data_IF_911720151390
#
_entry.id   IF_911720151390
#
_cell.length_a   1.000
_cell.length_b   1.000
_cell.length_c   1.000
_cell.angle_alpha   90.00
_cell.angle_beta   90.00
_cell.angle_gamma   90.00
#
_symmetry.space_group_name_H-M   'P 1'
#
loop_
_entity.id
_entity.type
_entity.pdbx_description
1 polymer ?
#
# COMPACT_ATOMS: atom_id res chain seq x y z
N UNK A 1 11.77 -13.18 -3.21
CA UNK A 1 10.75 -13.03 -3.44
C UNK A 1 10.15 -11.39 -2.12
N UNK A 2 9.86 -9.97 -2.60
CA UNK A 2 10.23 -8.90 -1.73
C UNK A 2 8.52 -8.87 -0.80
N UNK A 3 7.73 -9.08 -0.30
CA UNK A 3 6.32 -9.16 0.41
C UNK A 3 5.95 -7.99 0.24
N UNK A 4 4.94 -7.46 -0.02
CA UNK A 4 4.29 -5.94 -0.09
C UNK A 4 3.02 -6.03 -0.34
N UNK A 5 2.47 -5.52 1.10
CA UNK A 5 1.15 -5.12 1.30
C UNK A 5 0.33 -3.75 0.94
N UNK A 6 -0.60 -3.59 0.54
CA UNK A 6 -1.24 -2.76 0.04
C UNK A 6 -2.99 -2.79 0.87
N UNK A 7 -2.89 -1.84 1.66
CA UNK A 7 -4.12 -1.49 2.10
C UNK A 7 -4.54 0.18 1.86
N UNK A 8 -5.95 -0.48 1.26
CA UNK A 8 -6.72 0.82 -0.21
C UNK A 8 -5.98 -0.05 -1.66
N UNK A 9 -5.81 -1.69 -1.36
CA UNK A 9 -5.72 -1.87 -2.66
C UNK A 9 -6.80 -1.97 -3.69
N UNK A 10 -7.83 -1.61 -3.66
CA UNK A 10 -8.87 -1.90 -4.44
C UNK A 10 -9.30 -0.18 -4.95
N UNK A 11 -8.62 0.95 -4.13
CA UNK A 11 -8.62 2.16 -4.56
C UNK A 11 -7.37 2.44 -5.80
N UNK A 12 -7.98 3.37 -6.79
CA UNK A 12 -7.51 3.92 -7.87
C UNK A 12 -6.24 4.15 -7.59
N UNK A 13 -5.07 4.44 -6.53
CA UNK A 13 -3.44 4.40 -6.38
C UNK A 13 -3.23 3.15 -5.84
N UNK A 14 -3.90 1.96 -5.04
CA UNK A 14 -3.59 1.07 -4.46
C UNK A 14 -3.52 -0.13 -5.92
N UNK A 15 -4.54 0.34 -6.55
CA UNK A 15 -4.63 -1.12 -7.93
C UNK A 15 -3.16 -0.68 -8.52
N UNK A 16 -3.28 0.66 -8.90
CA UNK A 16 -1.88 1.05 -9.80
C UNK A 16 -0.49 0.22 -8.99
N UNK A 17 -0.52 1.01 -8.22
CA UNK A 17 0.86 0.42 -7.31
C UNK A 17 0.99 -1.19 -7.65
N UNK A 18 -0.12 -1.91 -7.49
CA UNK A 18 -0.15 -3.52 -7.04
C UNK A 18 0.31 -3.71 -8.53
N UNK A 19 -0.41 -3.12 -9.61
CA UNK A 19 0.17 -3.64 -11.53
C UNK A 19 1.92 -2.94 -11.45
N UNK A 20 1.77 -2.09 -10.96
CA UNK A 20 3.37 -1.67 -10.54
C UNK A 20 4.49 -2.68 -10.44
N UNK A 21 4.21 -2.92 -9.05
CA UNK A 21 4.74 -3.84 -8.70
C UNK A 21 4.65 -5.02 -9.38
N UNK A 22 3.79 -5.75 -10.05
CA UNK A 22 3.59 -6.77 -10.78
C UNK A 22 4.22 -6.92 -11.82
N UNK A 23 4.54 -5.72 -12.62
CA UNK A 23 5.29 -5.81 -14.02
C UNK A 23 7.08 -5.59 -13.62
N UNK A 24 6.84 -5.29 -12.43
CA UNK A 24 8.11 -5.17 -11.85
C UNK A 24 9.15 -6.55 -11.51
N UNK A 25 7.98 -7.20 -11.22
CA UNK A 25 8.23 -8.81 -10.71
C UNK A 25 9.30 -8.75 -9.49
N UNK A 26 9.27 -9.96 -9.29
CA UNK A 26 9.99 -10.28 -7.89
C UNK A 26 9.27 -10.06 -6.06
N UNK A 27 8.35 -9.33 -6.71
CA UNK A 27 7.29 -9.29 -5.53
C UNK A 27 6.11 -10.26 -5.33
N UNK A 28 5.85 -10.51 -3.94
CA UNK A 28 4.64 -11.37 -3.69
C UNK A 28 3.58 -10.15 -2.69
N UNK A 29 2.37 -9.68 -3.70
CA UNK A 29 1.56 -8.87 -3.52
C UNK A 29 0.79 -8.91 -2.49
N UNK A 30 0.09 -8.39 -1.32
CA UNK A 30 -1.46 -8.11 -0.90
C UNK A 30 -1.73 -7.30 -0.88
N UNK A 31 -3.03 -7.54 -1.62
CA UNK A 31 -4.54 -6.31 -1.53
C UNK A 31 -5.42 -6.72 -0.36
N UNK A 32 -5.23 -5.14 0.46
CA UNK A 32 -6.01 -5.21 1.63
C UNK A 32 -7.13 -3.66 1.12
N UNK A 33 -8.39 -4.31 0.90
CA UNK A 33 -9.55 -3.49 1.16
C UNK A 33 -10.90 -3.86 1.83
N UNK A 34 -11.83 -3.32 1.67
CA UNK A 34 -13.18 -3.31 2.31
C UNK A 34 -14.03 -3.80 1.14
N UNK A 35 -13.35 -3.48 -0.39
CA UNK A 35 -13.84 -3.64 -1.76
C UNK A 35 -13.32 -3.58 -2.61
N UNK A 36 -13.55 -4.69 -3.83
CA UNK A 36 -12.96 -4.04 -4.94
C UNK A 36 -13.51 -3.95 -6.26
N UNK A 37 -14.94 -3.78 -5.88
CA UNK A 37 -15.68 -3.93 -7.19
C UNK A 37 -15.81 -3.89 -8.65
N UNK A 38 -14.91 -5.07 -8.79
CA UNK A 38 -14.68 -5.68 -10.47
C UNK A 38 -12.83 -4.96 -11.02
N UNK A 39 -12.51 -4.11 -10.17
CA UNK A 39 -11.24 -3.51 -10.51
C UNK A 39 -10.50 -4.56 -10.54
N UNK A 40 -10.62 -6.00 -9.55
CA UNK A 40 -9.39 -6.76 -9.80
C UNK A 40 -9.32 -7.40 -11.37
N UNK A 41 -10.50 -7.80 -11.90
CA UNK A 41 -10.75 -8.13 -13.18
C UNK A 41 -10.29 -7.02 -14.50
N UNK A 42 -10.77 -5.78 -14.02
CA UNK A 42 -10.49 -4.50 -15.27
C UNK A 42 -9.11 -4.77 -15.04
N UNK A 43 -8.15 -4.73 -13.70
CA UNK A 43 -6.84 -4.67 -13.92
C UNK A 43 -6.07 -5.66 -13.89
N UNK A 44 -6.36 -6.67 -13.87
CA UNK A 44 -5.32 -8.04 -13.84
C UNK A 44 -6.29 -9.36 -14.89
N UNK A 45 -5.60 -9.79 -15.66
CA UNK A 45 -5.56 -11.01 -15.97
C UNK A 45 -6.28 -12.57 -15.30
N UNK A 46 -5.97 -13.35 -15.84
CA UNK A 46 -6.65 -14.54 -14.70
C UNK A 46 -4.83 -14.95 -14.30
N UNK A 47 -4.18 -15.16 -14.58
CA UNK A 47 -3.17 -15.87 -14.00
C UNK A 47 -2.35 -14.96 -13.13
N UNK A 48 -2.31 -13.79 -13.86
CA UNK A 48 -2.00 -12.59 -12.59
C UNK A 48 -2.70 -12.39 -11.41
N UNK A 49 -4.12 -12.35 -11.46
CA UNK A 49 -5.05 -12.61 -10.59
C UNK A 49 -4.52 -13.47 -9.46
N UNK A 50 -3.71 -14.41 -9.74
CA UNK A 50 -3.55 -15.99 -9.00
C UNK A 50 -2.20 -15.90 -8.40
N UNK A 51 -1.48 -14.89 -8.78
CA UNK A 51 -0.45 -14.28 -8.17
C UNK A 51 -0.64 -13.35 -6.89
N UNK A 52 -1.61 -12.47 -7.02
CA UNK A 52 -1.95 -11.72 -5.87
C UNK A 52 -3.09 -12.07 -4.91
N UNK A 53 -2.48 -12.14 -3.57
CA UNK A 53 -2.90 -12.38 -2.57
C UNK A 53 -3.99 -10.82 -2.22
N UNK A 54 -5.67 -11.89 -2.48
CA UNK A 54 -6.32 -11.05 -1.57
C UNK A 54 -7.05 -10.59 -0.65
N UNK A 55 -7.22 -9.67 0.49
CA UNK A 55 -7.78 -9.69 1.63
C UNK A 55 -9.20 -8.73 1.36
N UNK A 56 -10.34 -8.96 1.52
CA UNK A 56 -11.52 -7.86 1.74
C UNK A 56 -12.28 -8.23 3.00
N UNK A 57 -11.61 -7.06 3.68
CA UNK A 57 -12.57 -6.78 5.17
C UNK A 57 -12.27 -5.00 5.50
N UNK A 58 -12.85 -4.83 5.99
CA UNK A 58 -13.31 -3.99 6.85
C UNK A 58 -11.55 -2.93 8.07
N UNK A 59 -10.67 -2.91 7.22
CA UNK A 59 -9.78 -2.46 8.53
C UNK A 59 -10.33 -0.94 9.19
N UNK A 60 -10.84 -0.15 9.42
CA UNK A 60 -11.69 0.24 10.33
C UNK A 60 -12.12 -0.67 11.81
N UNK A 61 -11.98 -1.64 11.14
CA UNK A 61 -11.92 -2.72 12.53
C UNK A 61 -10.71 -3.30 12.98
N UNK A 62 -9.86 -3.26 14.16
CA UNK A 62 -8.57 -4.01 14.50
C UNK A 62 -8.81 -4.96 14.42
N UNK A 63 -9.46 -5.72 14.45
CA UNK A 63 -9.90 -6.99 14.01
C UNK A 63 -9.19 -7.88 12.72
N UNK A 64 -10.16 -7.24 11.57
CA UNK A 64 -9.38 -7.09 10.51
C UNK A 64 -7.97 -7.31 9.82
N UNK A 65 -7.05 -6.65 10.69
CA UNK A 65 -5.41 -7.04 10.26
C UNK A 65 -5.11 -8.20 11.29
N UNK A 66 -5.86 -9.07 11.90
CA UNK A 66 -5.03 -10.88 12.09
C UNK A 66 -5.44 -11.68 11.15
N UNK A 67 -6.31 -11.13 9.95
CA UNK A 67 -6.30 -11.61 8.50
C UNK A 67 -4.64 -11.52 8.02
N UNK A 68 -4.00 -10.33 8.09
CA UNK A 68 -2.62 -10.20 7.52
C UNK A 68 -1.66 -10.84 8.15
N UNK A 69 -0.52 -11.24 7.22
CA UNK A 69 0.51 -11.70 7.39
C UNK A 69 1.73 -10.95 8.63
N UNK A 70 2.33 -11.77 9.51
CA UNK A 70 3.50 -11.73 10.47
C UNK A 70 4.17 -10.58 9.89
N UNK A 71 4.43 -10.77 9.05
CA UNK A 71 6.22 -10.13 7.71
C UNK A 71 5.38 -9.72 7.02
N UNK A 72 6.29 -8.18 6.43
CA UNK A 72 5.90 -7.57 4.83
C UNK A 72 7.37 -7.28 5.07
N UNK A 73 7.63 -6.65 3.43
CA UNK A 73 9.02 -5.84 3.35
C UNK A 73 8.55 -4.61 3.26
N UNK A 74 7.49 -4.51 2.55
CA UNK A 74 6.72 -2.78 2.35
C UNK A 74 5.04 -3.25 2.88
N UNK A 75 4.88 -1.99 3.36
CA UNK A 75 3.62 -1.42 3.68
C UNK A 75 3.09 -0.19 2.97
N UNK A 76 2.20 -0.42 1.69
CA UNK A 76 1.65 0.75 1.07
C UNK A 76 0.12 1.13 2.19
N UNK A 77 -0.06 2.06 2.96
CA UNK A 77 -1.32 2.76 3.25
C UNK A 77 -1.99 3.71 2.79
N UNK A 78 -2.73 3.47 1.48
CA UNK A 78 -3.68 4.19 0.80
C UNK A 78 -5.08 3.87 0.84
N UNK A 79 -5.34 3.10 2.38
CA UNK A 79 -7.10 3.52 2.67
C UNK A 79 -7.50 4.76 3.06
N UNK A 80 -8.25 5.20 2.45
CA UNK A 80 -8.96 6.62 3.09
C UNK A 80 -10.22 7.07 2.37
N UNK A 81 -11.40 7.82 3.24
CA UNK A 81 -12.01 8.18 2.12
C UNK A 81 -11.44 10.13 2.10
N UNK A 82 -11.38 9.91 0.56
CA UNK A 82 -11.46 10.97 -0.15
C UNK A 82 -12.46 11.83 -0.45
N UNK A 83 -12.56 13.19 -0.89
CA UNK A 83 -12.94 14.03 -1.67
C UNK A 83 -13.53 15.24 -1.39
N UNK A 84 -13.48 16.42 -1.47
CA UNK A 84 -13.46 17.47 -0.99
C UNK A 84 -15.66 17.54 -0.55
N UNK A 85 -16.39 16.93 -1.29
CA UNK A 85 -18.03 17.03 -1.21
C UNK A 85 -17.97 15.74 -0.29
N UNK A 86 -17.49 15.03 0.11
CA UNK A 86 -17.90 13.99 1.40
C UNK A 86 -17.19 14.66 2.36
N UNK A 87 -15.96 15.16 2.26
CA UNK A 87 -15.81 16.01 3.80
C UNK A 87 -16.78 17.26 4.34
N UNK A 88 -17.38 18.03 3.26
CA UNK A 88 -18.56 18.54 3.22
C UNK A 88 -19.61 18.30 3.68
N UNK A 89 -20.25 17.00 3.23
CA UNK A 89 -21.18 16.50 3.55
C UNK A 89 -21.37 15.60 4.81
N UNK A 90 -20.24 15.02 4.94
CA UNK A 90 -20.09 14.18 5.88
C UNK A 90 -19.00 13.78 6.84
N UNK A 91 -18.23 15.44 7.32
CA UNK A 91 -17.10 14.87 7.76
C UNK A 91 -16.80 14.60 8.91
N UNK A 92 -17.65 14.22 10.02
CA UNK A 92 -17.63 12.80 11.13
C UNK A 92 -16.97 11.38 10.67
N UNK A 93 -17.86 11.58 9.54
CA UNK A 93 -17.51 10.31 8.66
C UNK A 93 -16.04 10.19 8.36
N UNK A 94 -15.30 11.11 7.42
CA UNK A 94 -14.36 11.17 7.07
C UNK A 94 -13.36 11.15 8.24
N UNK A 95 -13.68 11.78 8.88
CA UNK A 95 -12.84 11.65 10.68
C UNK A 95 -12.14 10.65 11.07
N UNK A 96 -13.41 9.95 11.52
CA UNK A 96 -13.78 8.41 12.28
C UNK A 96 -12.76 7.63 11.50
N UNK A 97 -13.31 7.12 9.90
CA UNK A 97 -12.69 6.45 9.25
C UNK A 97 -11.16 6.59 9.12
N UNK A 98 -10.84 7.87 8.58
CA UNK A 98 -9.63 8.20 8.08
C UNK A 98 -8.34 7.96 9.71
N UNK A 99 -9.00 8.49 10.59
CA UNK A 99 -8.32 8.14 11.98
C UNK A 99 -8.54 6.97 12.38
N UNK A 100 -9.38 6.25 12.53
CA UNK A 100 -9.27 4.81 12.52
C UNK A 100 -8.43 3.75 11.86
N UNK A 101 -8.41 3.94 10.23
CA UNK A 101 -7.57 3.03 9.47
C UNK A 101 -6.33 3.77 9.90
N UNK A 102 -5.43 4.82 10.16
CA UNK A 102 -3.99 5.07 10.21
C UNK A 102 -3.90 4.65 11.90
N UNK A 103 -4.53 4.75 12.83
CA UNK A 103 -4.70 4.34 14.43
C UNK A 103 -4.34 3.10 14.15
N UNK A 104 -5.22 1.90 13.94
CA UNK A 104 -5.26 0.41 14.00
C UNK A 104 -3.50 0.24 12.65
N UNK A 105 -3.74 0.86 12.11
CA UNK A 105 -2.22 0.18 11.13
C UNK A 105 -1.16 1.20 11.69
N UNK A 106 -0.65 1.95 12.16
CA UNK A 106 0.07 2.07 13.34
C UNK A 106 0.26 1.14 14.63
N UNK A 107 -1.23 1.08 15.28
CA UNK A 107 -0.75 -0.35 16.44
C UNK A 107 -0.72 -1.57 15.67
N UNK A 108 -1.30 -1.99 14.64
CA UNK A 108 -0.46 -3.45 13.96
C UNK A 108 1.02 -3.43 13.25
N UNK A 109 1.60 -2.21 13.25
CA UNK A 109 3.21 -2.02 12.68
C UNK A 109 3.75 -1.67 13.88
N UNK A 110 3.33 -2.28 15.06
CA UNK A 110 3.97 -1.99 16.26
C UNK A 110 4.12 -3.33 16.72
N UNK A 111 3.45 -4.59 16.32
CA UNK A 111 3.36 -5.75 16.41
C UNK A 111 4.15 -6.68 15.24
N UNK A 112 4.08 -5.92 13.78
CA UNK A 112 4.41 -6.54 12.57
C UNK A 112 6.01 -6.38 12.43
N UNK A 113 6.22 -7.10 11.28
CA UNK A 113 7.78 -7.36 11.33
C UNK A 113 7.86 -6.78 10.15
N UNK A 114 7.91 -5.47 9.71
CA UNK A 114 7.86 -4.83 8.29
C UNK A 114 9.62 -3.94 8.13
N UNK A 115 9.64 -4.26 6.94
CA UNK A 115 11.23 -4.50 6.22
C UNK A 115 11.78 -3.13 6.43
N UNK A 116 11.44 -2.24 7.10
CA UNK A 116 12.00 -0.61 7.50
C UNK A 116 11.58 0.09 8.70
N UNK A 117 10.48 -0.74 9.59
CA UNK A 117 10.47 -0.28 10.70
C UNK A 117 11.10 -0.77 12.11
N UNK A 118 11.62 -2.08 11.85
CA UNK A 118 12.25 -2.57 12.92
C UNK A 118 13.53 -1.27 13.86
N UNK A 119 13.26 -1.05 15.08
CA UNK A 119 13.89 -0.75 15.63
C UNK A 119 15.91 -0.92 15.54
N UNK A 120 16.77 -0.39 15.81
CA UNK A 120 18.39 -0.54 14.60
C UNK A 120 18.66 -1.81 15.20
N UNK A 121 18.69 -3.28 14.24
CA UNK A 121 19.66 -3.88 14.60
C UNK A 121 20.99 -3.40 14.01
N UNK A 122 21.93 -3.51 15.15
CA UNK A 122 23.24 -3.48 15.20
C UNK A 122 24.07 -4.31 14.05
N UNK A 123 23.47 -5.12 13.17
CA UNK A 123 23.90 -5.79 12.29
C UNK A 123 23.05 -6.21 11.02
N UNK A 124 22.59 -5.22 10.16
CA UNK A 124 22.23 -5.77 8.19
C UNK A 124 23.14 -4.33 8.16
N UNK A 125 23.91 -5.52 7.65
CA UNK A 125 25.29 -4.78 6.96
C UNK A 125 25.10 -4.73 5.55
N UNK A 126 24.11 -4.44 4.65
CA UNK A 126 23.60 -4.60 3.58
C UNK A 126 22.93 -2.79 3.37
N UNK A 127 23.60 -2.16 2.49
CA UNK A 127 22.89 -0.60 1.98
C UNK A 127 21.83 -1.09 1.60
N UNK A 128 20.81 0.23 2.12
CA UNK A 128 19.39 0.16 1.34
C UNK A 128 19.86 0.04 -0.27
N UNK A 129 18.74 -0.39 -1.20
CA UNK A 129 18.98 -0.16 -2.56
C UNK A 129 19.01 1.07 -2.66
N UNK A 130 19.83 1.81 -3.56
CA UNK A 130 19.96 3.34 -3.64
C UNK A 130 18.56 3.98 -4.55
N UNK A 131 17.92 5.05 -3.47
CA UNK A 131 16.63 5.52 -3.87
C UNK A 131 17.14 6.38 -5.37
N UNK A 132 16.25 5.47 -6.46
CA UNK A 132 16.55 6.28 -7.57
C UNK A 132 16.06 7.97 -7.63
N UNK A 133 17.41 8.70 -7.27
CA UNK A 133 17.06 10.10 -7.61
C UNK A 133 16.93 10.00 -9.20
N UNK A 134 15.48 10.04 -9.91
CA UNK A 134 15.39 10.82 -10.81
C UNK A 134 16.32 12.04 -11.39
N UNK A 135 17.02 11.69 -12.14
CA UNK A 135 17.81 12.80 -12.98
C UNK A 135 17.54 13.45 -13.57
N UNK A 136 16.81 14.65 -13.14
CA UNK A 136 16.21 15.91 -13.96
C UNK A 136 17.42 16.06 -15.12
N UNK A 137 16.75 15.90 -16.22
CA UNK A 137 17.53 15.66 -17.41
C UNK A 137 16.91 17.32 -17.59
N UNK A 138 17.97 17.80 -17.28
CA UNK A 138 18.40 19.56 -17.69
C UNK A 138 18.58 19.62 -19.05
N UNK A 139 18.11 19.89 -20.39
CA UNK A 139 17.79 20.08 -21.28
C UNK A 139 18.09 21.64 -21.43
N UNK A 140 19.09 22.04 -21.59
CA UNK A 140 19.59 23.45 -22.06
C UNK A 140 18.86 23.79 -23.01
N UNK A 141 17.70 24.39 -22.86
CA UNK A 141 17.66 24.80 -24.00
C UNK A 141 18.56 26.44 -24.32
N UNK A 142 19.38 25.78 -25.09
CA UNK A 142 20.14 27.30 -25.89
C UNK A 142 19.07 28.53 -26.26
N UNK A 143 18.68 29.15 -25.79
CA UNK A 143 18.48 30.23 -26.77
C UNK A 143 19.84 30.74 -28.01
N UNK A 144 19.25 30.44 -28.79
CA UNK A 144 19.83 31.53 -30.51
C UNK A 144 18.13 32.03 -30.98
#
# INVERSE_FOLDING_TARGET
MIKALILGGGGFIGINIARRLLDDGGYTITLADKGYRGRLEEYFDADERAELTVIEDDFTDPRAYAKLANHYDYVYMMAAIVGVNRTLEHPEEVIRVNTALTHYTLEWLQRAEVGAWSSPPAARTTPPPRIYSMRRSRRRRRCR
#
